data_IF_461401214914
#
_entry.id   IF_461401214914
#
_cell.length_a   1.000
_cell.length_b   1.000
_cell.length_c   1.000
_cell.angle_alpha   90.00
_cell.angle_beta   90.00
_cell.angle_gamma   90.00
#
_symmetry.space_group_name_H-M   'P 1'
#
loop_
_entity.id
_entity.type
_entity.pdbx_description
1 polymer ?
#
# COMPACT_ATOMS: atom_id res chain seq x y z
N UNK A 1 -14.91 11.30 -8.52
CA UNK A 1 -14.62 10.10 -8.17
C UNK A 1 -13.76 9.43 -6.52
N UNK A 2 -14.30 8.44 -5.94
CA UNK A 2 -13.75 7.75 -5.15
C UNK A 2 -12.80 6.77 -5.31
N UNK A 3 -11.54 6.71 -4.61
CA UNK A 3 -11.03 5.43 -4.63
C UNK A 3 -10.76 5.08 -3.26
N UNK A 4 -10.75 3.43 -2.90
CA UNK A 4 -10.75 2.43 -1.80
C UNK A 4 -9.98 1.67 -2.23
N UNK A 5 -9.04 1.70 -1.21
CA UNK A 5 -7.36 1.40 -0.99
C UNK A 5 -7.39 0.40 0.17
N UNK A 6 -7.26 -0.82 0.11
CA UNK A 6 -6.98 -1.85 1.30
C UNK A 6 -5.44 -2.35 1.24
N UNK A 7 -4.92 -2.49 2.35
CA UNK A 7 -3.71 -3.49 2.24
C UNK A 7 -4.13 -4.84 2.28
N UNK A 8 -4.16 -5.76 1.48
CA UNK A 8 -4.76 -7.28 1.16
C UNK A 8 -3.54 -7.75 1.57
N UNK A 9 -2.32 -8.01 1.35
CA UNK A 9 -0.90 -8.29 2.20
C UNK A 9 0.41 -7.46 2.57
N UNK A 10 0.70 -7.89 3.27
CA UNK A 10 2.14 -7.48 3.53
C UNK A 10 3.41 -8.67 3.59
N UNK A 11 4.21 -8.34 3.25
CA UNK A 11 5.92 -9.78 3.92
C UNK A 11 6.68 -8.53 4.00
N UNK A 12 7.74 -8.97 4.44
CA UNK A 12 9.11 -8.32 4.47
C UNK A 12 9.99 -7.24 3.52
N UNK A 13 9.09 -7.83 2.58
CA UNK A 13 10.02 -7.01 1.04
C UNK A 13 8.81 -6.46 0.45
N UNK A 14 7.17 -6.66 0.33
CA UNK A 14 6.16 -6.32 -0.09
C UNK A 14 4.93 -5.82 0.04
N UNK A 15 4.50 -4.90 -0.31
CA UNK A 15 3.26 -4.87 0.27
C UNK A 15 1.72 -4.67 -1.24
N UNK A 16 0.93 -5.68 -0.90
CA UNK A 16 -0.48 -5.57 -1.84
C UNK A 16 -1.56 -4.66 -1.62
N UNK A 17 -1.74 -3.79 -2.36
CA UNK A 17 -2.80 -3.39 -2.66
C UNK A 17 -3.82 -3.75 -3.11
N UNK A 18 -5.09 -3.64 -2.97
CA UNK A 18 -6.45 -3.80 -3.67
C UNK A 18 -7.44 -2.36 -4.13
N UNK A 19 -7.56 -1.90 -4.63
CA UNK A 19 -8.28 -0.30 -5.12
C UNK A 19 -9.43 -0.92 -5.66
N UNK A 20 -10.53 -0.05 -5.27
CA UNK A 20 -11.98 -0.16 -5.93
C UNK A 20 -12.09 1.27 -6.38
N UNK A 21 -12.11 2.01 -7.36
CA UNK A 21 -12.33 2.87 -8.21
C UNK A 21 -14.25 3.27 -8.43
N UNK A 22 -14.56 4.28 -8.16
CA UNK A 22 -15.94 4.90 -7.85
C UNK A 22 -16.26 5.81 -8.71
N UNK A 23 -17.67 6.09 -9.02
CA UNK A 23 -18.12 7.67 -9.49
C UNK A 23 -19.32 7.25 -8.96
N UNK A 24 -19.68 8.17 -8.34
CA UNK A 24 -21.07 8.42 -7.54
C UNK A 24 -20.66 6.53 -6.66
N UNK A 25 -22.36 6.20 -6.72
CA UNK A 25 -22.30 4.81 -6.12
C UNK A 25 -21.30 3.78 -7.26
N UNK A 26 -21.59 3.61 -8.51
CA UNK A 26 -21.13 3.26 -9.54
C UNK A 26 -19.46 2.95 -9.13
N UNK A 27 -19.33 0.97 -9.28
CA UNK A 27 -18.38 0.28 -9.23
C UNK A 27 -17.79 0.55 -10.95
N UNK A 28 -16.56 1.61 -10.77
CA UNK A 28 -16.21 1.34 -12.60
C UNK A 28 -15.26 0.38 -12.79
N UNK A 29 -14.06 0.44 -11.34
CA UNK A 29 -13.12 -0.52 -11.43
C UNK A 29 -12.33 -1.32 -10.27
N UNK A 30 -11.76 -2.48 -10.46
CA UNK A 30 -10.54 -2.71 -9.56
C UNK A 30 -9.48 -2.93 -10.00
N UNK A 31 -8.71 -1.97 -9.05
CA UNK A 31 -6.64 -2.76 -9.74
C UNK A 31 -6.40 -3.33 -8.23
N UNK A 32 -4.98 -3.78 -8.40
CA UNK A 32 -3.85 -4.63 -7.38
C UNK A 32 -2.78 -4.07 -7.90
N UNK A 33 -2.27 -3.57 -6.85
CA UNK A 33 -0.19 -3.45 -6.77
C UNK A 33 0.38 -4.03 -6.29
N UNK A 34 1.17 -4.12 -6.61
CA UNK A 34 2.30 -4.92 -6.02
C UNK A 34 3.54 -3.43 -5.77
N UNK A 35 3.68 -3.48 -4.59
CA UNK A 35 4.74 -2.05 -4.40
C UNK A 35 6.19 -3.29 -3.11
N UNK A 36 7.27 -1.88 -3.44
CA UNK A 36 8.69 -2.88 -2.30
C UNK A 36 8.89 -1.47 -2.22
N UNK A 37 9.52 -1.15 -0.72
CA UNK A 37 10.73 -0.12 -0.28
C UNK A 37 12.10 -0.50 -0.50
N UNK A 38 12.44 0.71 -1.12
CA UNK A 38 14.24 0.57 -1.49
C UNK A 38 14.62 1.73 -1.41
N UNK A 39 16.02 1.79 -0.98
CA UNK A 39 16.88 2.51 -0.77
C UNK A 39 17.08 3.44 -1.94
N UNK A 40 17.95 4.29 -1.49
CA UNK A 40 18.47 5.32 -2.63
C UNK A 40 19.07 4.62 -3.72
N UNK A 41 19.79 3.53 -3.85
CA UNK A 41 20.38 2.42 -4.50
C UNK A 41 19.58 1.66 -5.85
N UNK A 42 18.37 1.61 -4.67
CA UNK A 42 17.04 1.26 -5.53
C UNK A 42 17.48 -0.46 -5.15
N UNK A 43 17.49 -0.98 -4.00
CA UNK A 43 17.96 -2.16 -3.14
C UNK A 43 17.12 -2.15 -2.54
N UNK A 44 15.87 -3.44 -2.48
CA UNK A 44 14.58 -3.80 -1.40
C UNK A 44 15.06 -3.79 -0.20
N UNK A 45 14.44 -3.11 0.92
CA UNK A 45 14.92 -2.93 2.35
C UNK A 45 13.55 -3.66 2.74
N UNK A 46 13.64 -4.12 3.91
CA UNK A 46 12.88 -4.41 4.56
C UNK A 46 11.10 -3.49 5.49
N UNK A 47 10.31 -3.75 4.82
CA UNK A 47 9.14 -3.17 5.71
C UNK A 47 8.97 -3.20 7.26
N UNK A 48 9.12 -2.26 7.77
CA UNK A 48 9.60 -2.41 9.26
C UNK A 48 8.49 -1.82 9.53
N UNK A 49 7.67 -1.88 10.69
CA UNK A 49 6.49 -1.02 11.34
C UNK A 49 6.90 0.42 11.65
N UNK A 50 7.79 0.92 12.16
CA UNK A 50 8.31 2.38 11.54
C UNK A 50 8.47 3.00 10.02
N UNK A 51 8.81 2.04 9.13
CA UNK A 51 8.94 2.38 7.75
C UNK A 51 7.19 2.50 7.53
N UNK A 52 6.48 1.76 7.95
CA UNK A 52 4.71 1.43 7.09
C UNK A 52 4.16 2.90 8.00
N UNK A 53 4.22 2.82 9.08
CA UNK A 53 2.98 4.24 10.28
C UNK A 53 3.76 4.91 10.35
N UNK A 54 5.43 5.14 10.78
CA UNK A 54 6.54 6.76 10.93
C UNK A 54 6.13 6.66 12.47
N UNK A 55 6.09 7.86 13.02
CA UNK A 55 5.75 8.21 14.84
C UNK A 55 4.39 7.55 14.90
N UNK A 56 3.49 7.32 14.50
CA UNK A 56 1.99 7.85 14.56
C UNK A 56 1.70 6.57 15.69
N UNK A 57 2.88 5.34 15.65
CA UNK A 57 2.38 4.29 16.69
C UNK A 57 3.41 4.41 17.86
N UNK A 58 4.28 4.92 18.23
CA UNK A 58 4.95 5.15 19.87
C UNK A 58 4.14 5.83 20.32
N UNK A 59 3.32 4.41 21.16
CA UNK A 59 2.02 4.87 22.50
C UNK A 59 2.09 3.56 22.53
#
# INVERSE_FOLDING_TARGET
LRVLIRVSKRTAAKIEHEYEVYFGQLLMNKARTIVACVDRQGQVQRITDDIMYGDRESK
#
